data_IF_185050467896
#
_entry.id   IF_185050467896
#
_cell.length_a   1.000
_cell.length_b   1.000
_cell.length_c   1.000
_cell.angle_alpha   90.00
_cell.angle_beta   90.00
_cell.angle_gamma   90.00
#
_symmetry.space_group_name_H-M   'P 1'
#
loop_
_entity.id
_entity.type
_entity.pdbx_description
1 polymer ?
#
# COMPACT_ATOMS: atom_id res chain seq x y z
N UNK A 1 4.04 -6.34 -28.18
CA UNK A 1 4.47 -5.72 -27.25
C UNK A 1 3.73 -5.71 -26.10
N UNK A 2 2.38 -5.67 -25.82
CA UNK A 2 1.68 -5.79 -24.83
C UNK A 2 1.97 -7.39 -23.60
N UNK A 3 2.27 -8.39 -24.05
CA UNK A 3 2.06 -9.77 -24.10
C UNK A 3 3.61 -9.62 -22.54
N UNK A 4 4.09 -8.72 -22.84
CA UNK A 4 5.63 -9.36 -21.59
C UNK A 4 5.15 -8.17 -20.82
N UNK A 5 4.45 -7.14 -21.23
CA UNK A 5 3.77 -6.01 -19.89
C UNK A 5 3.14 -7.37 -18.54
N UNK A 6 2.29 -7.66 -19.23
CA UNK A 6 1.24 -8.29 -18.39
C UNK A 6 1.92 -9.53 -17.96
N UNK A 7 2.46 -9.87 -18.52
CA UNK A 7 3.24 -11.01 -17.55
C UNK A 7 4.27 -10.61 -16.64
N UNK A 8 5.29 -9.41 -16.47
CA UNK A 8 6.06 -8.97 -15.39
C UNK A 8 4.72 -8.06 -14.16
N UNK A 9 3.96 -7.59 -14.78
CA UNK A 9 2.59 -7.63 -13.63
C UNK A 9 2.55 -8.50 -13.05
N UNK A 10 2.10 -9.44 -13.79
CA UNK A 10 1.56 -11.19 -12.79
C UNK A 10 2.64 -11.63 -12.34
N UNK A 11 3.87 -11.86 -12.48
CA UNK A 11 5.21 -12.03 -12.00
C UNK A 11 5.40 -11.60 -10.80
N UNK A 12 5.17 -9.47 -10.61
CA UNK A 12 5.73 -8.90 -9.65
C UNK A 12 4.74 -9.03 -8.51
N UNK A 13 3.25 -9.59 -8.77
CA UNK A 13 1.91 -9.56 -8.24
C UNK A 13 1.72 -10.45 -7.39
N UNK A 14 2.63 -11.80 -7.75
CA UNK A 14 3.02 -12.98 -7.16
C UNK A 14 3.96 -12.55 -6.33
N UNK A 15 5.20 -12.32 -6.61
CA UNK A 15 5.98 -11.55 -5.18
C UNK A 15 5.60 -10.75 -4.19
N UNK A 16 4.86 -9.54 -4.80
CA UNK A 16 4.23 -8.90 -3.72
C UNK A 16 3.34 -9.22 -2.71
N UNK A 17 2.99 -10.52 -3.14
CA UNK A 17 1.84 -11.39 -2.43
C UNK A 17 2.82 -12.20 -1.24
N UNK A 18 3.73 -13.13 -1.89
CA UNK A 18 4.56 -13.61 -0.94
C UNK A 18 5.11 -12.78 0.10
N UNK A 19 6.02 -11.77 -0.65
CA UNK A 19 6.24 -10.84 0.53
C UNK A 19 5.56 -10.13 1.97
N UNK A 20 4.09 -9.92 1.59
CA UNK A 20 3.08 -9.64 2.49
C UNK A 20 3.20 -10.81 3.36
N UNK A 21 3.05 -11.85 3.21
CA UNK A 21 2.79 -13.22 3.81
C UNK A 21 4.21 -13.19 4.72
N UNK A 22 5.23 -13.43 4.28
CA UNK A 22 6.27 -13.19 4.45
C UNK A 22 6.51 -12.09 6.06
N UNK A 23 6.15 -10.89 6.03
CA UNK A 23 6.23 -9.76 6.54
C UNK A 23 5.35 -10.27 7.49
N UNK A 24 4.14 -11.12 7.59
CA UNK A 24 2.90 -11.20 8.50
C UNK A 24 3.69 -12.49 9.38
N UNK A 25 3.78 -13.28 8.71
CA UNK A 25 4.43 -14.58 9.25
C UNK A 25 5.21 -14.23 10.20
N UNK A 26 6.70 -13.34 9.79
CA UNK A 26 7.38 -13.00 10.50
C UNK A 26 7.41 -12.92 12.51
N UNK A 27 8.28 -13.21 13.25
CA UNK A 27 8.46 -12.86 15.07
C UNK A 27 8.68 -11.51 15.02
N UNK A 28 8.97 -10.56 13.86
CA UNK A 28 8.85 -9.05 13.91
C UNK A 28 8.62 -8.52 12.50
N UNK A 29 7.48 -8.29 12.13
CA UNK A 29 7.54 -7.58 10.62
C UNK A 29 8.20 -6.56 10.75
N UNK A 30 8.40 -5.21 11.64
CA UNK A 30 9.20 -4.30 11.05
C UNK A 30 10.68 -4.85 11.13
N UNK A 31 11.26 -5.09 11.86
CA UNK A 31 12.60 -5.85 11.61
C UNK A 31 12.52 -6.07 9.93
N UNK A 32 11.66 -7.51 9.95
CA UNK A 32 12.18 -7.91 8.29
C UNK A 32 11.63 -6.89 7.67
N UNK A 33 10.78 -5.86 7.70
CA UNK A 33 10.57 -4.81 6.57
C UNK A 33 11.77 -4.00 6.26
N UNK A 34 12.26 -3.89 7.67
CA UNK A 34 14.21 -3.03 7.81
C UNK A 34 14.74 -3.80 6.58
N UNK A 35 14.94 -4.54 6.89
CA UNK A 35 15.86 -5.64 6.19
C UNK A 35 15.37 -6.22 4.47
N UNK A 36 14.41 -5.78 4.58
CA UNK A 36 14.19 -5.69 3.05
C UNK A 36 14.74 -4.17 2.34
N UNK A 37 14.16 -3.45 3.01
CA UNK A 37 14.82 -1.29 3.00
C UNK A 37 16.30 -2.18 2.02
N UNK A 38 17.31 -2.09 3.47
CA UNK A 38 18.70 -2.63 3.15
C UNK A 38 18.96 -3.45 1.78
N UNK A 39 18.04 -4.83 1.90
CA UNK A 39 18.13 -5.22 0.40
C UNK A 39 17.92 -4.38 -0.69
N UNK A 40 16.45 -3.65 -0.80
CA UNK A 40 16.55 -2.87 -2.37
C UNK A 40 17.61 -1.68 -2.11
N UNK A 41 18.34 -1.23 -1.38
CA UNK A 41 19.14 -0.15 -1.43
C UNK A 41 20.35 -0.45 -1.92
N UNK A 42 20.97 -2.43 -1.33
CA UNK A 42 21.52 -2.49 -1.95
C UNK A 42 21.92 -2.63 -3.38
N UNK A 43 21.25 -3.39 -3.85
CA UNK A 43 20.09 -3.99 -5.24
C UNK A 43 20.37 -2.87 -6.49
N UNK A 44 19.93 -1.41 -5.50
CA UNK A 44 19.70 -0.29 -6.31
C UNK A 44 21.48 0.06 -6.52
N UNK A 45 22.05 0.01 -5.64
CA UNK A 45 23.70 0.34 -5.47
C UNK A 45 24.20 -0.49 -6.88
N UNK A 46 23.97 -1.44 -6.69
CA UNK A 46 24.51 -2.23 -7.47
C UNK A 46 24.29 -2.37 -9.09
N UNK A 47 23.01 -1.79 -8.99
CA UNK A 47 22.37 -1.79 -10.82
C UNK A 47 22.85 -0.28 -11.11
N UNK A 48 23.02 0.72 -10.03
CA UNK A 48 23.71 2.03 -10.83
C UNK A 48 24.94 1.79 -10.95
N UNK A 49 25.59 1.24 -10.25
CA UNK A 49 27.12 1.33 -10.22
C UNK A 49 27.22 0.47 -11.24
N UNK A 50 26.90 -1.01 -12.28
CA UNK A 50 26.72 -1.79 -13.18
C UNK A 50 26.49 -1.11 -14.86
N UNK A 51 25.01 0.19 -14.41
CA UNK A 51 24.97 0.41 -15.35
C UNK A 51 25.40 1.77 -15.88
N UNK A 52 26.41 1.94 -15.12
CA UNK A 52 27.48 3.56 -15.14
C UNK A 52 25.91 4.86 -15.42
N UNK A 53 24.65 4.84 -14.53
CA UNK A 53 23.93 5.63 -14.87
C UNK A 53 24.04 6.77 -14.12
N UNK A 54 23.80 7.95 -14.94
CA UNK A 54 24.66 9.01 -13.76
C UNK A 54 23.63 9.47 -13.11
N UNK A 55 24.19 9.50 -12.08
CA UNK A 55 23.50 9.58 -10.44
C UNK A 55 23.40 11.47 -10.37
N UNK A 56 23.40 12.34 -11.39
CA UNK A 56 23.25 13.58 -11.28
C UNK A 56 21.44 14.05 -11.57
N UNK A 57 20.95 14.40 -10.64
CA UNK A 57 19.52 14.00 -10.12
C UNK A 57 19.53 15.94 -9.83
N UNK A 58 19.11 16.92 -10.41
CA UNK A 58 18.42 18.35 -9.99
C UNK A 58 18.42 18.60 -8.55
N UNK A 59 18.24 19.34 -8.09
CA UNK A 59 18.38 20.20 -6.67
C UNK A 59 17.19 19.59 -5.64
N UNK A 60 16.26 20.09 -6.99
CA UNK A 60 14.63 19.83 -6.74
C UNK A 60 14.10 18.36 -6.56
N UNK A 61 14.71 17.44 -7.03
CA UNK A 61 14.83 15.86 -7.38
C UNK A 61 15.25 15.66 -6.00
N UNK A 62 15.91 15.65 -5.43
CA UNK A 62 16.95 15.56 -3.90
C UNK A 62 15.38 15.52 -3.00
N UNK A 63 14.75 17.13 -3.18
CA UNK A 63 13.78 17.31 -2.12
C UNK A 63 12.72 16.33 -2.16
N UNK A 64 12.09 15.91 -3.18
CA UNK A 64 11.03 15.82 -3.40
C UNK A 64 11.26 13.99 -3.49
N UNK A 65 12.20 13.88 -4.06
CA UNK A 65 12.89 11.75 -3.26
C UNK A 65 12.83 11.60 -2.05
N UNK A 66 13.34 12.57 -0.86
CA UNK A 66 13.95 12.43 0.38
C UNK A 66 12.57 12.97 0.88
N UNK A 67 11.59 13.52 0.43
CA UNK A 67 9.98 13.45 1.26
C UNK A 67 9.28 12.39 0.82
N UNK A 68 9.04 11.83 -0.58
CA UNK A 68 8.38 10.39 -0.94
C UNK A 68 9.60 9.60 -0.09
N UNK A 69 10.53 9.46 0.34
CA UNK A 69 11.78 8.55 0.92
C UNK A 69 10.69 7.79 2.59
N UNK A 70 10.63 9.71 3.33
CA UNK A 70 10.36 9.48 4.70
C UNK A 70 8.85 9.09 4.63
N UNK A 71 7.94 9.49 3.52
CA UNK A 71 6.73 9.09 3.49
C UNK A 71 6.51 7.57 3.47
N UNK A 72 7.22 7.03 2.68
CA UNK A 72 7.33 5.37 2.42
C UNK A 72 7.32 4.91 3.52
N UNK A 73 9.01 5.30 4.22
CA UNK A 73 8.95 5.14 5.17
C UNK A 73 8.14 4.59 6.54
N UNK A 74 7.16 5.86 6.53
CA UNK A 74 6.13 5.98 7.62
C UNK A 74 4.93 4.84 7.16
N UNK A 75 4.56 4.88 6.16
CA UNK A 75 4.06 3.83 5.54
C UNK A 75 3.96 2.33 5.62
N UNK A 76 5.46 1.75 5.42
CA UNK A 76 6.20 0.75 5.62
C UNK A 76 5.87 0.14 7.52
N UNK A 77 6.70 1.62 8.09
CA UNK A 77 6.11 0.95 9.50
C UNK A 77 4.36 1.18 9.94
N UNK A 78 3.81 1.31 9.39
CA UNK A 78 2.52 1.25 9.73
C UNK A 78 1.78 0.54 9.36
N UNK A 79 2.10 0.04 8.22
CA UNK A 79 1.90 -1.35 7.60
C UNK A 79 2.50 -2.68 8.16
N UNK A 80 3.70 -2.72 8.71
CA UNK A 80 4.21 -3.42 9.57
C UNK A 80 3.56 -3.74 11.05
N UNK A 81 3.42 -2.59 11.50
CA UNK A 81 2.35 -2.38 13.29
C UNK A 81 0.93 -2.74 12.51
N UNK A 82 0.62 -2.95 11.66
CA UNK A 82 -0.66 -3.21 11.44
C UNK A 82 -0.74 -5.10 11.36
N UNK A 83 0.09 -5.45 10.64
CA UNK A 83 0.41 -6.73 10.88
C UNK A 83 0.84 -7.32 12.17
N UNK A 84 1.31 -6.67 13.07
CA UNK A 84 1.55 -7.28 13.71
C UNK A 84 0.30 -7.39 15.10
N UNK A 85 -0.69 -6.88 14.51
CA UNK A 85 -1.89 -6.53 16.05
C UNK A 85 -3.27 -7.82 15.29
N UNK A 86 -3.11 -7.72 13.80
CA UNK A 86 -4.32 -8.01 12.75
C UNK A 86 -3.81 -9.05 12.02
N UNK A 87 -4.76 -10.19 11.51
CA UNK A 87 -4.79 -10.98 10.21
C UNK A 87 -4.75 -9.92 9.15
N UNK A 88 -3.68 -10.52 8.42
CA UNK A 88 -3.35 -9.85 7.05
C UNK A 88 -4.59 -9.59 5.97
N UNK A 89 -5.74 -11.03 5.95
CA UNK A 89 -6.85 -10.51 5.82
C UNK A 89 -7.81 -9.40 5.75
N UNK A 90 -7.99 -8.66 6.80
CA UNK A 90 -8.14 -7.18 7.69
C UNK A 90 -7.28 -6.33 6.74
N UNK A 91 -6.25 -6.57 7.26
CA UNK A 91 -5.11 -4.96 7.12
C UNK A 91 -4.87 -5.06 5.72
N UNK A 92 -4.50 -5.99 4.60
CA UNK A 92 -3.99 -5.87 3.18
C UNK A 92 -5.23 -4.97 2.33
N UNK A 93 -7.01 -5.26 2.71
CA UNK A 93 -7.58 -4.72 1.87
C UNK A 93 -7.35 -3.14 2.17
N UNK A 94 -7.69 -2.90 3.53
CA UNK A 94 -7.88 -2.01 4.18
C UNK A 94 -6.55 -0.70 3.60
N UNK A 95 -5.46 -1.20 4.19
CA UNK A 95 -4.26 -0.41 3.47
C UNK A 95 -3.72 -0.38 2.08
N UNK A 96 -4.82 -1.34 0.99
CA UNK A 96 -4.58 -0.88 -0.33
C UNK A 96 -6.05 -0.37 -1.15
N UNK A 97 -6.77 0.17 -0.08
CA UNK A 97 -8.08 1.01 -0.64
C UNK A 97 -7.59 2.01 -0.93
N UNK A 98 -6.55 2.93 -0.77
CA UNK A 98 -5.79 4.17 -1.30
C UNK A 98 -6.28 4.41 -2.67
N UNK A 99 -6.56 3.40 -3.82
CA UNK A 99 -7.28 3.69 -5.20
C UNK A 99 -8.93 4.49 -4.78
N UNK A 100 -9.75 4.47 -3.51
CA UNK A 100 -10.67 5.11 -3.64
C UNK A 100 -10.10 6.50 -3.15
N UNK A 101 -9.29 6.66 -2.40
CA UNK A 101 -8.75 8.57 -2.06
C UNK A 101 -8.31 9.10 -3.56
N UNK A 102 -7.36 8.50 -3.98
CA UNK A 102 -6.35 8.84 -4.53
C UNK A 102 -7.24 9.68 -6.14
N UNK A 103 -8.21 9.51 -6.43
CA UNK A 103 -9.28 10.34 -7.45
C UNK A 103 -9.56 11.71 -6.68
N UNK A 104 -10.31 11.54 -5.48
CA UNK A 104 -10.55 12.31 -5.39
C UNK A 104 -9.43 13.59 -4.72
N UNK A 105 -8.31 13.20 -4.24
CA UNK A 105 -7.41 14.40 -4.56
C UNK A 105 -6.71 14.47 -5.51
N UNK A 106 -6.52 13.92 -6.64
CA UNK A 106 -6.57 14.27 -8.42
C UNK A 106 -7.53 15.30 -8.63
N UNK A 107 -8.99 15.08 -8.23
CA UNK A 107 -9.79 16.10 -8.67
C UNK A 107 -9.48 17.74 -7.73
N UNK A 108 -9.28 17.18 -6.32
CA UNK A 108 -9.22 18.13 -5.50
C UNK A 108 -7.95 19.05 -6.18
N UNK A 109 -6.96 18.50 -6.31
CA UNK A 109 -5.55 19.73 -6.51
C UNK A 109 -5.36 19.37 -7.90
N UNK A 110 -5.57 18.66 -8.47
CA UNK A 110 -4.70 18.37 -9.79
C UNK A 110 -6.08 19.07 -10.76
N UNK A 111 -7.51 19.41 -10.61
CA UNK A 111 -8.20 19.81 -11.25
C UNK A 111 -8.82 18.77 -12.03
N UNK A 112 -8.31 17.76 -11.99
CA UNK A 112 -8.91 16.22 -12.88
C UNK A 112 -10.54 16.34 -12.84
N UNK A 113 -10.99 15.67 -14.22
CA UNK A 113 -12.45 15.00 -14.11
C UNK A 113 -12.52 13.93 -14.07
N UNK A 114 -13.35 13.77 -12.66
CA UNK A 114 -13.84 11.99 -12.19
C UNK A 114 -15.02 11.77 -13.32
N UNK A 115 -14.42 10.60 -13.86
CA UNK A 115 -15.59 9.90 -14.54
C UNK A 115 -16.60 8.64 -13.89
N UNK A 116 -17.48 8.66 -14.81
CA UNK A 116 -18.25 7.67 -14.09
C UNK A 116 -17.78 6.61 -13.99
N UNK A 117 -16.46 5.90 -14.56
CA UNK A 117 -15.77 4.77 -14.46
C UNK A 117 -15.05 4.70 -13.34
N UNK A 118 -14.68 5.95 -12.93
CA UNK A 118 -13.73 5.92 -11.60
C UNK A 118 -14.63 5.61 -10.43
N UNK A 119 -16.49 6.21 -10.44
CA UNK A 119 -16.94 6.19 -9.53
C UNK A 119 -17.47 4.71 -9.06
N UNK A 120 -17.40 3.87 -10.49
CA UNK A 120 -18.03 2.39 -10.04
C UNK A 120 -16.88 1.63 -9.47
N UNK A 121 -15.33 2.13 -10.03
CA UNK A 121 -14.69 1.43 -9.53
C UNK A 121 -14.53 1.67 -8.14
N UNK A 122 -14.79 3.50 -7.41
CA UNK A 122 -14.47 3.23 -6.19
C UNK A 122 -15.59 2.16 -5.05
N UNK A 123 -16.81 2.17 -6.17
CA UNK A 123 -18.15 1.80 -5.15
C UNK A 123 -17.87 0.04 -5.54
N UNK A 124 -16.94 -0.34 -6.34
CA UNK A 124 -16.55 -1.99 -5.97
C UNK A 124 -15.58 -2.37 -5.04
N UNK A 125 -14.67 -1.18 -5.23
CA UNK A 125 -13.59 -1.52 -3.64
C UNK A 125 -14.23 -1.51 -2.51
N UNK A 126 -15.39 -0.32 -2.54
CA UNK A 126 -16.06 -0.26 -1.39
C UNK A 126 -16.80 -1.35 -0.64
N UNK A 127 -17.55 -2.21 -1.56
CA UNK A 127 -18.87 -2.93 -1.52
C UNK A 127 -17.38 -4.54 -1.27
N UNK A 128 -16.42 -4.48 -1.80
CA UNK A 128 -15.49 -5.40 -1.31
C UNK A 128 -14.85 -5.68 -0.23
N UNK A 129 -14.41 -4.57 0.21
CA UNK A 129 -14.23 -3.88 1.39
C UNK A 129 -15.09 -4.49 2.50
N UNK A 130 -16.35 -4.01 2.18
CA UNK A 130 -17.29 -4.61 3.37
C UNK A 130 -17.43 -5.86 3.39
N UNK A 131 -17.68 -6.69 2.11
CA UNK A 131 -18.24 -7.61 2.11
C UNK A 131 -17.29 -8.88 2.52
N UNK A 132 -15.69 -8.35 2.79
CA UNK A 132 -14.77 -8.86 3.94
C UNK A 132 -15.08 -8.98 5.27
N UNK A 133 -15.70 -8.35 5.44
CA UNK A 133 -16.21 -7.21 7.10
C UNK A 133 -17.37 -7.78 7.36
N UNK A 134 -18.16 -8.85 6.60
CA UNK A 134 -19.58 -8.84 6.94
C UNK A 134 -19.84 -10.12 7.51
N UNK A 135 -20.24 -10.41 8.93
CA UNK A 135 -20.17 -11.40 10.19
C UNK A 135 -21.81 -11.79 9.43
N UNK A 136 -22.81 -11.92 8.32
CA UNK A 136 -24.10 -12.63 7.90
C UNK A 136 -24.83 -11.32 8.28
N UNK A 137 -25.14 -10.79 9.52
CA UNK A 137 -26.30 -9.38 9.74
C UNK A 137 -25.64 -7.81 8.88
N UNK A 138 -26.32 -7.41 8.10
CA UNK A 138 -25.84 -5.79 7.33
C UNK A 138 -25.78 -4.98 7.82
N UNK A 139 -26.86 -4.65 9.51
CA UNK A 139 -26.36 -3.45 10.27
C UNK A 139 -25.25 -4.01 11.13
N UNK A 140 -24.78 -4.87 11.37
CA UNK A 140 -23.99 -5.08 12.96
C UNK A 140 -22.63 -5.36 11.89
N UNK A 141 -22.45 -6.01 10.86
CA UNK A 141 -21.40 -5.77 9.71
C UNK A 141 -20.67 -4.22 9.47
N UNK A 142 -22.03 -3.36 9.55
CA UNK A 142 -21.27 -2.15 9.25
C UNK A 142 -20.76 -1.12 10.44
N UNK A 143 -21.49 -1.76 11.87
CA UNK A 143 -21.16 -1.83 12.95
C UNK A 143 -19.84 -1.67 13.46
N UNK A 144 -19.62 -2.99 12.88
CA UNK A 144 -18.22 -3.76 13.38
C UNK A 144 -16.98 -3.16 12.62
N UNK A 145 -17.47 -2.46 11.64
CA UNK A 145 -16.93 -1.83 10.32
C UNK A 145 -16.18 -0.39 11.39
N UNK A 146 -17.08 0.32 11.76
CA UNK A 146 -17.15 1.49 12.54
C UNK A 146 -16.19 1.26 13.71
N UNK A 147 -16.26 0.33 14.85
CA UNK A 147 -16.58 0.00 15.81
C UNK A 147 -14.36 -0.46 15.52
N UNK A 148 -14.02 -1.70 14.24
CA UNK A 148 -12.76 -1.58 14.04
C UNK A 148 -12.14 -0.44 13.63
N UNK A 149 -12.47 0.63 12.88
CA UNK A 149 -11.70 1.74 12.94
C UNK A 149 -11.91 2.64 13.86
N UNK A 150 -12.63 2.64 15.13
CA UNK A 150 -12.44 3.11 16.58
C UNK A 150 -11.40 2.50 17.30
N UNK A 151 -11.55 1.14 16.90
CA UNK A 151 -10.36 -0.01 18.01
C UNK A 151 -8.47 0.48 17.47
N UNK A 152 -8.05 0.43 18.55
CA UNK A 152 -6.71 0.28 18.76
C UNK A 152 -5.48 -0.40 17.46
N UNK A 153 -6.59 -1.24 17.31
CA UNK A 153 -5.79 -2.53 16.58
C UNK A 153 -5.86 -2.51 15.09
N UNK A 154 -6.83 -1.71 14.23
CA UNK A 154 -6.99 -1.42 13.33
C UNK A 154 -6.53 -0.12 12.99
N UNK A 155 -6.06 0.75 13.88
CA UNK A 155 -5.63 1.91 13.21
C UNK A 155 -4.51 2.18 12.32
N UNK A 156 -3.52 1.55 12.81
CA UNK A 156 -2.43 1.59 11.94
C UNK A 156 -2.34 0.86 10.37
N UNK A 157 -3.34 0.08 10.41
CA UNK A 157 -3.90 -0.03 8.90
C UNK A 157 -4.87 0.81 8.32
N UNK A 158 -5.51 2.56 8.81
CA UNK A 158 -5.72 3.49 8.22
C UNK A 158 -4.69 4.18 8.49
N UNK A 159 -3.79 4.35 9.03
CA UNK A 159 -2.36 5.11 9.29
C UNK A 159 -1.83 4.69 7.96
N UNK A 160 -1.76 3.36 7.06
CA UNK A 160 -1.02 3.41 5.82
C UNK A 160 -1.89 4.01 4.74
N UNK A 161 -3.04 4.41 4.98
CA UNK A 161 -4.28 5.27 3.63
C UNK A 161 -3.38 6.88 3.89
N UNK A 162 -2.88 7.26 4.34
CA UNK A 162 -2.27 8.48 4.93
C UNK A 162 -1.08 8.88 4.39
#
# INVERSE_FOLDING_TARGET
>A
MVPNSILLVLISSVFHSFWNILTQTSKNSQFFSGLKGIWIIVLAVVYFTSTGFPVYIGQELYFWALLSGVLHGFYILSLSRAYNTQDISYVYPIARSAPVFVPFFAWFFLDERLSLTIFLAIGIIIIAIYILHFDGQLVQGFKNLIQAIAHNDLRWAFITLA
#
